data_IF_191212779461
#
_entry.id   IF_191212779461
#
_cell.length_a   1.000
_cell.length_b   1.000
_cell.length_c   1.000
_cell.angle_alpha   90.00
_cell.angle_beta   90.00
_cell.angle_gamma   90.00
#
_symmetry.space_group_name_H-M   'P 1'
#
loop_
_entity.id
_entity.type
_entity.pdbx_description
1 polymer ?
#
# COMPACT_ATOMS: atom_id res chain seq x y z
N UNK A 1 -17.94 33.64 -38.62
CA UNK A 1 -16.51 34.93 -37.58
C UNK A 1 -16.34 33.92 -36.33
N UNK A 2 -15.23 33.32 -35.69
CA UNK A 2 -15.03 32.39 -34.96
C UNK A 2 -14.02 33.71 -34.21
N UNK A 3 -15.47 33.99 -33.05
CA UNK A 3 -14.90 35.10 -31.96
C UNK A 3 -13.61 34.27 -30.81
N UNK A 4 -12.58 34.08 -30.75
CA UNK A 4 -11.54 33.41 -29.69
C UNK A 4 -11.94 34.11 -28.56
N UNK A 5 -12.39 33.27 -27.60
CA UNK A 5 -12.61 33.49 -26.09
C UNK A 5 -10.92 33.98 -25.25
N UNK A 6 -10.55 34.46 -25.32
CA UNK A 6 -8.91 34.90 -24.32
C UNK A 6 -9.35 34.11 -23.54
N UNK A 7 -8.35 32.86 -23.17
CA UNK A 7 -8.14 32.21 -22.25
C UNK A 7 -7.73 33.40 -20.98
N UNK A 8 -7.97 33.32 -19.76
CA UNK A 8 -7.70 33.69 -18.70
C UNK A 8 -6.42 32.41 -18.66
N UNK A 9 -5.26 33.11 -18.34
CA UNK A 9 -4.32 32.76 -17.65
C UNK A 9 -5.04 32.12 -16.13
N UNK A 10 -4.37 30.39 -15.84
CA UNK A 10 -5.10 30.14 -14.48
C UNK A 10 -4.59 31.30 -13.70
N UNK A 11 -5.07 31.88 -12.40
CA UNK A 11 -4.45 32.69 -11.52
C UNK A 11 -3.40 31.90 -10.85
N UNK A 12 -2.01 32.42 -11.08
CA UNK A 12 -0.99 32.03 -10.64
C UNK A 12 -1.31 31.88 -9.04
N UNK A 13 -0.96 31.00 -7.94
CA UNK A 13 -1.44 30.95 -6.88
C UNK A 13 -0.18 30.80 -6.02
N UNK A 14 0.77 32.03 -5.75
CA UNK A 14 2.08 31.93 -5.27
C UNK A 14 2.02 31.32 -3.92
N UNK A 15 1.93 30.22 -3.33
CA UNK A 15 1.77 29.71 -2.03
C UNK A 15 3.19 30.15 -1.66
N UNK A 16 2.91 31.31 -0.49
CA UNK A 16 4.13 31.42 0.48
C UNK A 16 4.00 30.88 1.39
N UNK A 17 4.99 29.54 1.58
CA UNK A 17 5.14 29.16 3.18
C UNK A 17 5.75 30.02 3.84
N UNK A 18 6.01 30.98 4.84
CA UNK A 18 6.35 31.30 6.32
C UNK A 18 7.11 29.96 6.58
N UNK A 19 8.20 30.07 6.61
CA UNK A 19 9.08 29.36 7.04
C UNK A 19 8.54 29.31 8.46
N UNK A 20 7.78 28.08 9.11
CA UNK A 20 7.97 27.66 10.48
C UNK A 20 9.45 27.15 11.47
N UNK A 21 9.97 27.80 12.23
CA UNK A 21 10.86 28.14 12.92
C UNK A 21 11.47 26.37 12.96
N UNK A 22 10.93 25.41 12.81
CA UNK A 22 11.02 24.06 12.30
C UNK A 22 11.47 23.81 10.26
N UNK A 23 10.77 24.41 9.66
CA UNK A 23 10.83 23.95 7.99
C UNK A 23 12.43 24.39 7.86
N UNK A 24 13.27 25.52 8.26
CA UNK A 24 14.54 25.69 7.72
C UNK A 24 15.16 23.68 7.85
N UNK A 25 15.57 23.88 6.92
CA UNK A 25 16.51 22.72 6.47
C UNK A 25 17.68 22.50 7.87
N UNK A 26 17.64 22.21 8.21
CA UNK A 26 18.62 22.41 9.60
C UNK A 26 20.37 21.82 9.19
N UNK A 27 20.29 22.59 8.18
CA UNK A 27 22.09 22.52 7.61
C UNK A 27 22.84 22.18 8.45
N UNK A 28 23.39 22.67 9.10
CA UNK A 28 24.07 22.05 10.34
C UNK A 28 23.93 21.07 10.89
N UNK A 29 23.36 20.34 11.39
CA UNK A 29 22.51 19.12 11.68
C UNK A 29 22.52 18.23 10.37
N UNK A 30 22.26 18.36 9.17
CA UNK A 30 22.51 17.39 8.22
C UNK A 30 23.82 17.46 7.33
N UNK A 31 24.38 18.44 7.87
CA UNK A 31 26.24 18.52 7.45
C UNK A 31 26.66 17.61 8.48
N UNK A 32 26.63 17.84 9.88
CA UNK A 32 26.96 16.61 10.97
C UNK A 32 26.69 15.36 10.44
N UNK A 33 25.49 14.77 10.12
CA UNK A 33 24.81 13.33 9.63
C UNK A 33 25.91 12.69 8.50
N UNK A 34 25.81 13.76 7.46
CA UNK A 34 26.41 13.73 6.62
C UNK A 34 27.85 13.64 6.54
N UNK A 35 28.71 13.89 7.09
CA UNK A 35 30.04 13.92 8.08
C UNK A 35 30.79 12.52 8.82
N UNK A 36 29.40 11.96 9.27
CA UNK A 36 29.45 10.78 9.73
C UNK A 36 29.66 9.83 9.30
N UNK A 37 29.59 9.54 7.70
CA UNK A 37 30.00 8.17 7.31
C UNK A 37 30.82 8.48 6.17
N UNK A 38 31.59 8.02 5.72
CA UNK A 38 32.71 8.36 4.65
C UNK A 38 32.65 8.54 3.33
N UNK A 39 30.95 7.66 2.94
CA UNK A 39 30.80 7.63 1.79
C UNK A 39 29.49 8.80 1.46
N UNK A 40 29.23 9.56 2.36
CA UNK A 40 28.15 10.61 2.18
C UNK A 40 29.09 11.85 2.64
N UNK A 41 30.50 12.23 3.55
CA UNK A 41 31.68 13.23 3.57
C UNK A 41 31.07 14.12 2.15
N UNK A 42 31.33 13.77 1.14
CA UNK A 42 31.34 14.21 -0.05
C UNK A 42 30.44 15.23 -0.61
N UNK A 43 29.08 15.23 0.13
CA UNK A 43 28.42 16.22 0.00
C UNK A 43 28.45 17.35 0.95
N UNK A 44 28.32 18.08 0.36
CA UNK A 44 28.29 19.40 1.62
C UNK A 44 27.30 20.09 1.52
N UNK A 45 26.50 19.80 2.13
CA UNK A 45 24.90 21.09 1.90
C UNK A 45 25.90 22.11 2.60
N UNK A 46 24.59 23.45 1.72
CA UNK A 46 24.77 25.14 1.91
C UNK A 46 23.67 25.69 2.29
N UNK A 47 23.10 26.56 2.85
CA UNK A 47 22.25 27.37 2.65
C UNK A 47 22.38 29.05 2.85
N UNK A 48 21.89 29.40 2.13
CA UNK A 48 22.27 30.91 1.03
C UNK A 48 21.02 31.77 2.16
N UNK A 49 21.25 32.48 2.83
CA UNK A 49 20.16 33.68 3.42
C UNK A 49 20.55 34.94 3.63
N UNK A 50 20.49 36.09 2.51
CA UNK A 50 20.86 37.35 2.17
C UNK A 50 19.91 38.03 1.99
N UNK A 51 19.98 39.53 1.58
CA UNK A 51 18.96 40.59 1.48
C UNK A 51 18.52 40.71 0.37
N UNK A 52 19.07 39.48 -0.84
CA UNK A 52 19.17 39.78 -2.62
C UNK A 52 18.48 38.02 -2.71
N UNK A 53 18.69 37.19 -1.99
CA UNK A 53 18.80 35.41 -2.36
C UNK A 53 18.49 34.60 -1.15
N UNK A 54 17.53 34.04 -1.33
CA UNK A 54 17.66 32.70 -0.11
C UNK A 54 17.64 31.69 -1.22
N UNK A 55 18.26 30.42 -1.02
CA UNK A 55 18.81 29.44 -1.78
C UNK A 55 18.81 28.30 -0.86
N UNK A 56 19.10 27.34 -1.64
CA UNK A 56 19.96 25.65 -0.72
C UNK A 56 20.80 25.40 -1.99
N UNK A 57 22.06 25.15 -1.22
CA UNK A 57 22.98 24.07 -2.69
C UNK A 57 23.79 23.59 -1.69
N UNK A 58 24.20 22.51 -2.73
CA UNK A 58 25.20 21.20 -2.32
C UNK A 58 26.51 21.59 -3.19
N UNK A 59 27.70 20.97 -2.66
CA UNK A 59 29.02 21.08 -2.77
C UNK A 59 29.47 19.66 -3.19
N UNK A 60 29.98 18.79 -4.22
CA UNK A 60 30.64 17.98 -4.57
C UNK A 60 31.96 17.98 -4.73
N UNK A 61 33.30 17.56 -3.42
CA UNK A 61 34.03 18.18 -4.22
C UNK A 61 35.05 17.15 -4.89
N UNK A 62 34.55 15.82 -5.08
CA UNK A 62 35.27 15.01 -5.83
C UNK A 62 34.41 14.64 -7.46
N UNK A 63 34.71 13.58 -8.24
CA UNK A 63 33.89 13.27 -9.30
C UNK A 63 32.92 12.53 -8.81
N UNK A 64 32.30 12.63 -7.96
CA UNK A 64 31.08 11.56 -7.92
C UNK A 64 29.79 12.34 -8.13
N UNK A 65 28.76 11.96 -9.17
CA UNK A 65 27.75 11.91 -9.53
C UNK A 65 27.00 11.78 -8.45
N UNK A 66 26.46 13.08 -8.27
CA UNK A 66 25.01 13.29 -7.18
C UNK A 66 23.81 14.31 -8.47
N UNK A 67 22.62 13.84 -7.34
CA UNK A 67 21.58 14.70 -8.11
C UNK A 67 20.32 14.52 -6.84
N UNK A 68 19.69 15.99 -6.72
CA UNK A 68 18.52 16.13 -5.70
C UNK A 68 17.44 16.28 -6.54
N UNK A 69 16.44 15.13 -6.52
CA UNK A 69 14.93 15.23 -6.83
C UNK A 69 13.98 15.11 -5.61
N UNK A 70 12.68 15.37 -6.50
CA UNK A 70 11.70 15.31 -5.33
C UNK A 70 10.70 14.10 -5.76
N UNK A 71 10.17 13.06 -5.08
CA UNK A 71 10.01 12.23 -5.60
C UNK A 71 8.05 11.91 -5.57
N UNK A 72 7.82 11.17 -6.06
CA UNK A 72 6.07 11.02 -6.14
C UNK A 72 5.30 11.48 -4.60
N UNK A 73 5.95 10.96 -3.83
CA UNK A 73 5.57 11.27 -2.19
C UNK A 73 5.75 13.16 -1.90
N UNK A 74 6.30 13.34 -2.70
CA UNK A 74 6.65 15.00 -2.65
C UNK A 74 8.06 14.68 -1.60
N UNK A 75 8.97 13.39 -1.10
CA UNK A 75 9.80 13.49 -0.26
C UNK A 75 10.92 14.05 -1.57
N UNK A 76 12.16 14.70 -1.00
CA UNK A 76 13.46 15.64 -1.62
C UNK A 76 14.08 14.42 -1.29
N UNK A 77 15.17 13.77 -2.19
CA UNK A 77 15.81 13.00 -1.98
C UNK A 77 17.43 13.41 -2.80
N UNK A 78 18.43 13.47 -2.07
CA UNK A 78 19.45 13.42 -2.60
C UNK A 78 20.41 11.88 -2.64
N UNK A 79 20.84 11.39 -3.68
CA UNK A 79 21.17 10.24 -4.14
C UNK A 79 22.49 10.83 -4.88
N UNK A 80 23.41 9.98 -4.80
CA UNK A 80 24.75 9.51 -4.91
C UNK A 80 25.01 8.20 -5.80
N UNK A 81 26.22 8.36 -6.97
CA UNK A 81 26.71 7.12 -7.20
C UNK A 81 27.58 6.17 -6.64
N UNK A 82 27.11 5.14 -6.54
CA UNK A 82 28.01 4.29 -5.83
C UNK A 82 29.04 3.40 -7.01
N UNK A 83 30.35 4.06 -6.74
CA UNK A 83 31.24 3.13 -7.77
C UNK A 83 31.16 1.34 -7.06
N UNK A 84 30.95 1.08 -5.81
CA UNK A 84 31.21 -0.24 -5.70
C UNK A 84 29.86 -0.69 -5.89
N UNK A 85 28.85 -0.29 -5.61
CA UNK A 85 27.84 -1.25 -5.99
C UNK A 85 26.99 -0.86 -7.47
N UNK A 86 27.78 -0.37 -7.77
CA UNK A 86 27.13 0.29 -9.60
C UNK A 86 26.04 0.51 -9.67
N UNK A 87 25.60 1.46 -8.41
CA UNK A 87 23.76 1.68 -7.92
C UNK A 87 23.82 3.27 -7.78
N UNK A 88 22.63 3.81 -7.63
CA UNK A 88 22.23 4.72 -7.03
C UNK A 88 21.71 4.53 -5.74
N UNK A 89 22.45 5.46 -4.78
CA UNK A 89 22.03 5.38 -2.99
C UNK A 89 21.19 6.43 -2.76
N UNK A 90 20.46 6.70 -2.29
CA UNK A 90 19.23 8.09 -1.44
C UNK A 90 20.30 7.77 -0.04
N UNK A 91 21.49 8.90 0.03
CA UNK A 91 21.90 9.59 1.11
C UNK A 91 21.42 10.59 2.40
N UNK A 92 20.44 11.52 1.19
CA UNK A 92 19.34 11.79 2.45
C UNK A 92 17.92 11.88 1.91
N UNK A 93 16.37 12.07 2.56
CA UNK A 93 15.41 11.89 2.02
C UNK A 93 14.93 12.90 3.28
N UNK A 94 13.83 13.65 2.99
CA UNK A 94 13.54 15.02 3.87
C UNK A 94 11.66 15.12 2.58
N UNK A 95 10.62 15.17 3.77
CA UNK A 95 10.42 14.52 4.93
C UNK A 95 10.67 13.08 5.19
N UNK A 96 11.13 12.82 6.55
CA UNK A 96 11.59 11.28 6.40
C UNK A 96 10.07 10.47 5.75
N UNK A 97 9.06 10.80 6.67
CA UNK A 97 7.62 10.37 6.80
C UNK A 97 7.24 10.49 5.37
N UNK A 98 6.78 9.29 4.51
CA UNK A 98 6.19 9.85 3.47
C UNK A 98 4.85 11.05 3.71
N UNK A 99 4.46 10.60 4.78
CA UNK A 99 2.98 11.09 4.49
C UNK A 99 2.65 12.76 5.33
N UNK A 100 4.06 13.85 5.78
CA UNK A 100 4.12 14.26 5.86
C UNK A 100 3.51 15.48 4.90
N UNK A 101 3.95 15.28 3.57
CA UNK A 101 3.40 16.05 2.82
C UNK A 101 2.05 16.61 2.45
N UNK A 102 1.71 16.64 2.03
CA UNK A 102 0.39 18.13 2.05
C UNK A 102 -0.25 16.99 0.59
N UNK A 103 -1.18 15.66 0.79
CA UNK A 103 -1.90 15.57 0.01
C UNK A 103 -0.96 14.27 -0.79
N UNK A 104 0.05 13.18 -0.03
CA UNK A 104 0.70 12.27 -0.60
C UNK A 104 0.35 11.53 -1.18
N UNK A 105 -1.14 10.88 -0.48
CA UNK A 105 -2.30 10.40 -0.52
C UNK A 105 -3.39 10.92 -1.07
N UNK A 106 -4.42 10.54 -2.06
CA UNK A 106 -5.47 10.72 -2.37
C UNK A 106 -6.94 10.72 -1.92
N UNK A 107 -7.95 11.31 -1.90
CA UNK A 107 -8.69 11.84 -0.82
C UNK A 107 -9.24 10.72 0.04
N UNK A 108 -10.29 10.73 0.92
CA UNK A 108 -10.48 9.31 1.88
C UNK A 108 -9.90 8.29 1.90
N UNK A 109 -8.29 8.69 2.21
CA UNK A 109 -7.01 7.74 1.96
C UNK A 109 -6.56 8.00 3.90
N UNK A 110 -5.99 6.88 4.19
CA UNK A 110 -4.73 6.63 5.61
C UNK A 110 -3.69 6.66 4.52
N UNK A 111 -2.80 7.16 4.95
CA UNK A 111 -1.78 7.06 5.10
C UNK A 111 -0.22 7.08 6.28
N UNK A 112 0.02 5.59 5.64
CA UNK A 112 1.13 5.30 7.21
C UNK A 112 2.35 4.96 6.37
N UNK A 113 3.48 6.07 6.91
CA UNK A 113 4.93 6.31 6.72
C UNK A 113 5.63 5.06 6.72
N UNK A 114 5.03 4.03 7.52
CA UNK A 114 6.01 2.42 7.96
C UNK A 114 4.96 2.01 6.90
N UNK A 115 4.45 2.03 6.18
CA UNK A 115 3.36 0.88 5.38
C UNK A 115 3.97 0.67 3.70
N UNK A 116 3.39 -0.20 3.05
CA UNK A 116 4.32 -0.46 1.70
C UNK A 116 3.00 -0.98 0.82
N UNK A 117 1.94 -0.24 0.29
CA UNK A 117 2.31 1.06 0.05
C UNK A 117 1.95 2.07 1.13
N UNK A 118 1.92 2.84 1.37
CA UNK A 118 1.73 4.12 2.60
C UNK A 118 0.40 4.11 2.23
N UNK A 119 -0.23 4.03 1.53
CA UNK A 119 -1.70 5.07 0.98
C UNK A 119 -2.97 3.78 1.12
N UNK A 120 -3.83 3.64 1.70
CA UNK A 120 -4.79 2.68 1.86
C UNK A 120 -6.18 3.62 2.36
N UNK A 121 -6.81 2.52 1.84
CA UNK A 121 -8.99 3.26 2.06
C UNK A 121 -9.06 3.14 2.81
N UNK A 122 -9.37 4.44 3.51
CA UNK A 122 -10.40 4.48 4.94
C UNK A 122 -11.77 3.13 4.77
N UNK A 123 -11.95 2.73 6.19
CA UNK A 123 -13.15 1.51 6.11
C UNK A 123 -14.61 2.34 5.48
N UNK A 124 -14.68 1.28 4.64
CA UNK A 124 -16.28 1.11 3.84
C UNK A 124 -16.00 2.38 2.46
N UNK A 125 -14.89 2.83 2.02
CA UNK A 125 -14.66 3.39 1.05
C UNK A 125 -13.95 2.28 0.19
N UNK A 126 -13.71 2.18 -1.82
CA UNK A 126 -12.89 1.65 -2.36
C UNK A 126 -12.17 2.27 -2.97
N UNK A 127 -10.92 2.13 -4.33
CA UNK A 127 -10.14 2.94 -4.43
C UNK A 127 -10.88 2.84 -5.86
N UNK A 128 -11.34 4.07 -6.26
CA UNK A 128 -11.38 4.84 -7.48
C UNK A 128 -11.31 4.63 -8.72
N UNK A 129 -9.74 3.88 -8.70
CA UNK A 129 -9.18 3.39 -9.77
C UNK A 129 -8.49 2.07 -9.65
N UNK A 130 -8.33 0.99 -9.92
CA UNK A 130 -8.04 -0.04 -9.37
C UNK A 130 -6.38 0.25 -10.27
N UNK A 131 -6.40 0.72 -11.04
CA UNK A 131 -5.44 0.30 -12.70
C UNK A 131 -4.29 0.98 -12.24
N UNK A 132 -4.57 2.99 -11.89
CA UNK A 132 -4.11 3.74 -11.52
C UNK A 132 -3.18 3.16 -9.86
N UNK A 133 -3.68 2.55 -9.12
CA UNK A 133 -3.42 1.91 -7.63
C UNK A 133 -2.50 0.77 -7.90
N UNK A 134 -2.48 -0.13 -8.97
CA UNK A 134 -1.39 -1.06 -9.62
C UNK A 134 -0.44 -0.27 -10.35
N UNK A 135 -0.15 1.19 -10.81
CA UNK A 135 0.84 1.53 -11.36
C UNK A 135 1.26 2.04 -10.48
N UNK A 136 0.62 2.36 -9.19
CA UNK A 136 1.36 3.20 -7.85
C UNK A 136 0.91 4.42 -7.64
N UNK A 137 -0.11 5.07 -9.06
CA UNK A 137 -0.54 6.31 -8.72
C UNK A 137 -1.83 6.20 -7.54
N UNK A 138 -1.86 6.94 -6.67
CA UNK A 138 -2.70 7.14 -5.59
C UNK A 138 -3.40 8.41 -5.55
N UNK A 139 -3.32 9.23 -6.40
CA UNK A 139 -4.12 10.67 -6.48
C UNK A 139 -5.44 10.31 -6.58
N UNK A 140 -5.82 9.49 -7.10
CA UNK A 140 -7.58 9.05 -7.48
C UNK A 140 -8.34 8.88 -6.19
N UNK A 141 -7.45 9.01 -4.98
CA UNK A 141 -7.79 8.31 -4.24
C UNK A 141 -9.24 7.17 -3.18
N UNK A 142 -10.29 7.35 -2.68
CA UNK A 142 -10.95 6.44 -2.52
C UNK A 142 -12.17 6.98 -2.60
N UNK A 143 -13.19 6.46 -3.05
CA UNK A 143 -14.52 6.68 -3.30
C UNK A 143 -15.60 5.88 -1.85
N UNK A 144 -16.59 6.61 -1.61
CA UNK A 144 -17.63 5.81 -0.63
C UNK A 144 -18.16 4.76 -1.25
N UNK A 145 -18.48 3.34 -0.53
CA UNK A 145 -18.74 1.92 -0.88
C UNK A 145 -20.47 2.60 -1.10
N UNK A 146 -20.84 2.67 -0.20
CA UNK A 146 -22.62 3.01 0.01
C UNK A 146 -22.57 4.45 0.20
N UNK A 147 -23.82 5.11 -0.47
CA UNK A 147 -24.33 6.34 -0.47
C UNK A 147 -25.13 7.35 0.75
N UNK A 148 -24.77 8.18 1.17
CA UNK A 148 -24.98 8.65 2.41
C UNK A 148 -26.83 8.86 2.10
N UNK A 149 -27.31 8.42 3.51
CA UNK A 149 -28.85 8.93 3.43
C UNK A 149 -28.81 10.37 3.74
N UNK A 150 -29.04 11.58 3.07
CA UNK A 150 -29.20 12.37 3.67
C UNK A 150 -30.20 12.81 2.30
N UNK A 151 -31.67 12.80 2.80
CA UNK A 151 -32.83 14.07 2.13
C UNK A 151 -32.85 15.25 3.18
N UNK A 152 -32.65 16.32 2.16
CA UNK A 152 -32.73 17.70 2.95
C UNK A 152 -33.65 18.02 3.72
N UNK A 153 -34.52 17.51 4.34
CA UNK A 153 -35.46 17.40 5.87
C UNK A 153 -35.52 16.41 6.39
N UNK A 154 -34.30 16.93 7.53
CA UNK A 154 -34.36 16.32 8.95
C UNK A 154 -34.69 14.65 8.94
N UNK A 155 -33.55 13.85 8.81
CA UNK A 155 -33.24 13.06 10.11
C UNK A 155 -32.14 11.35 9.28
N UNK A 156 -30.95 12.04 8.83
CA UNK A 156 -29.90 11.42 8.23
C UNK A 156 -29.93 9.78 9.16
N UNK A 157 -29.83 8.92 8.56
CA UNK A 157 -29.41 7.84 9.04
C UNK A 157 -28.29 7.29 9.28
N UNK A 158 -27.57 8.15 8.48
CA UNK A 158 -25.42 7.87 8.67
C UNK A 158 -25.55 8.21 9.96
N UNK A 159 -24.43 7.15 10.00
CA UNK A 159 -23.46 6.92 11.38
C UNK A 159 -22.03 7.51 11.49
N UNK A 160 -21.50 7.63 12.71
CA UNK A 160 -19.87 8.11 12.61
C UNK A 160 -18.80 6.98 12.64
N UNK A 161 -17.99 6.72 12.28
CA UNK A 161 -17.17 5.65 12.74
C UNK A 161 -15.35 6.35 13.16
N UNK A 162 -15.62 5.76 14.51
CA UNK A 162 -14.20 6.86 14.55
C UNK A 162 -12.56 6.13 14.74
N UNK A 163 -11.98 7.00 13.37
CA UNK A 163 -10.23 6.48 13.53
C UNK A 163 -9.75 7.47 14.62
N UNK A 164 -9.29 6.51 15.43
CA UNK A 164 -8.24 7.08 16.10
C UNK A 164 -6.93 7.19 15.83
N UNK A 165 -6.46 8.03 16.98
CA UNK A 165 -4.95 8.60 16.77
C UNK A 165 -4.23 8.94 15.11
N UNK A 166 -4.87 9.57 14.45
CA UNK A 166 -4.99 10.53 13.42
C UNK A 166 -4.45 12.18 13.58
N UNK A 167 -3.76 12.04 12.30
CA UNK A 167 -3.57 13.90 12.08
C UNK A 167 -5.36 13.95 11.60
N UNK A 168 -5.66 15.33 11.89
CA UNK A 168 -7.03 15.83 11.16
C UNK A 168 -6.52 16.30 9.89
N UNK A 169 -7.27 15.94 9.02
CA UNK A 169 -8.06 16.55 7.74
C UNK A 169 -7.27 17.93 7.29
N UNK A 170 -7.00 18.84 6.36
CA UNK A 170 -6.50 20.07 6.14
C UNK A 170 -8.46 20.79 6.28
N UNK A 171 -7.97 21.83 6.29
CA UNK A 171 -9.24 22.97 6.05
C UNK A 171 -9.97 22.61 7.03
N UNK A 172 -10.61 22.53 8.33
CA UNK A 172 -11.21 22.57 8.66
C UNK A 172 -12.52 23.67 8.72
N UNK A 173 -13.90 23.35 8.51
CA UNK A 173 -14.56 24.77 9.09
C UNK A 173 -14.91 24.86 10.47
N UNK A 174 -14.61 25.75 10.91
CA UNK A 174 -15.10 26.35 12.28
C UNK A 174 -16.51 26.69 12.71
N UNK A 175 -17.88 26.25 13.18
CA UNK A 175 -18.55 26.53 13.25
C UNK A 175 -18.88 27.37 13.90
N UNK A 176 -19.49 29.05 13.27
CA UNK A 176 -19.81 29.99 14.16
C UNK A 176 -20.17 30.23 15.61
N UNK A 177 -20.94 28.91 16.18
CA UNK A 177 -21.49 28.92 17.06
C UNK A 177 -20.84 27.53 17.82
N UNK A 178 -19.90 27.76 18.73
CA UNK A 178 -18.79 26.46 19.04
C UNK A 178 -19.76 25.28 19.69
N UNK A 179 -20.11 23.63 19.10
CA UNK A 179 -20.79 23.03 19.65
C UNK A 179 -20.00 23.24 20.71
N UNK A 180 -20.92 22.70 22.25
CA UNK A 180 -20.26 22.58 23.72
C UNK A 180 -20.27 21.22 23.93
N UNK A 181 -20.34 20.41 23.29
CA UNK A 181 -20.43 18.94 23.61
C UNK A 181 -19.99 18.37 22.30
N UNK A 182 -19.54 17.03 22.16
CA UNK A 182 -19.71 16.31 20.72
C UNK A 182 -20.72 15.81 20.21
N UNK A 183 -21.52 15.47 20.98
CA UNK A 183 -23.17 15.27 20.26
C UNK A 183 -23.46 16.40 19.19
N UNK A 184 -23.45 17.99 19.50
CA UNK A 184 -24.02 18.77 19.32
C UNK A 184 -22.91 19.33 17.80
N UNK A 185 -21.32 18.53 17.98
CA UNK A 185 -20.62 18.43 17.07
C UNK A 185 -21.32 17.61 15.76
N UNK A 186 -21.57 16.09 16.18
CA UNK A 186 -21.74 15.53 15.51
C UNK A 186 -23.28 15.80 14.79
N UNK A 187 -24.38 16.40 15.76
CA UNK A 187 -25.58 16.55 14.90
C UNK A 187 -25.16 17.78 14.21
N UNK A 188 -24.16 18.80 14.14
CA UNK A 188 -24.02 19.78 13.15
C UNK A 188 -23.48 19.45 11.87
N UNK A 189 -22.57 18.07 11.80
CA UNK A 189 -22.32 17.36 10.93
C UNK A 189 -23.19 16.99 10.00
N UNK A 190 -24.32 15.77 10.67
CA UNK A 190 -25.39 15.76 10.11
C UNK A 190 -26.83 16.11 9.17
N UNK A 191 -26.50 17.44 9.67
CA UNK A 191 -27.19 18.62 9.51
C UNK A 191 -27.35 19.04 7.91
N UNK A 192 -25.50 18.97 7.48
CA UNK A 192 -25.18 19.30 6.35
C UNK A 192 -24.94 17.94 5.31
N UNK A 193 -25.62 17.77 4.15
CA UNK A 193 -25.36 16.56 3.70
C UNK A 193 -23.60 16.71 3.00
N UNK A 194 -23.29 17.44 2.50
CA UNK A 194 -21.55 18.21 2.41
C UNK A 194 -20.79 17.33 3.43
N UNK A 195 -21.23 17.02 4.62
CA UNK A 195 -20.55 17.31 5.68
C UNK A 195 -19.99 15.52 5.73
N UNK A 196 -18.43 15.24 5.91
CA UNK A 196 -17.52 13.78 5.52
C UNK A 196 -17.31 13.44 6.57
N UNK A 197 -16.63 13.94 7.86
CA UNK A 197 -16.50 13.46 9.13
C UNK A 197 -16.59 14.99 10.22
N UNK A 198 -16.26 15.07 11.30
CA UNK A 198 -15.97 15.52 12.42
C UNK A 198 -14.98 15.16 13.43
N UNK A 199 -14.19 15.81 14.23
CA UNK A 199 -13.64 15.81 15.62
C UNK A 199 -13.96 16.41 16.54
N UNK A 200 -13.55 16.10 17.74
CA UNK A 200 -14.25 16.78 19.23
C UNK A 200 -12.93 16.89 19.69
N UNK A 201 -12.41 17.92 20.21
CA UNK A 201 -10.96 17.69 21.53
C UNK A 201 -11.11 18.80 22.17
N UNK A 202 -10.88 18.54 23.68
CA UNK A 202 -11.04 20.15 25.02
C UNK A 202 -11.67 21.44 24.29
N UNK A 203 -13.41 20.50 23.64
CA UNK A 203 -14.15 21.51 23.80
C UNK A 203 -14.45 21.93 22.29
N UNK A 204 -12.96 21.99 21.46
CA UNK A 204 -12.75 22.15 19.85
C UNK A 204 -13.96 21.61 18.80
N UNK A 205 -15.11 21.59 18.37
CA UNK A 205 -15.04 20.98 17.65
C UNK A 205 -14.94 21.33 15.92
N UNK A 206 -14.69 20.21 15.02
CA UNK A 206 -14.07 20.84 13.71
C UNK A 206 -14.87 19.69 12.90
N UNK A 207 -15.42 20.35 11.99
CA UNK A 207 -16.31 20.02 10.98
C UNK A 207 -15.09 20.06 9.31
N UNK A 208 -15.55 18.67 8.48
CA UNK A 208 -15.42 18.77 7.28
C UNK A 208 -15.77 18.82 6.08
N UNK A 209 -16.45 19.13 5.53
CA UNK A 209 -17.51 19.07 3.73
C UNK A 209 -16.84 18.66 3.08
N UNK A 210 -17.15 17.88 1.87
CA UNK A 210 -16.44 17.32 0.86
C UNK A 210 -15.30 16.11 1.20
N UNK A 211 -14.77 16.20 0.29
CA UNK A 211 -13.22 15.53 0.31
C UNK A 211 -12.49 15.49 0.97
N UNK A 212 -11.72 14.48 2.06
CA UNK A 212 -10.95 14.58 3.24
C UNK A 212 -9.56 13.81 2.51
N UNK A 213 -8.68 15.12 2.85
CA UNK A 213 -6.88 14.50 2.85
C UNK A 213 -6.33 14.61 3.79
N UNK A 214 -4.52 14.24 3.35
CA UNK A 214 -3.46 13.95 4.81
C UNK A 214 -4.64 13.90 5.78
N UNK A 215 -4.86 12.60 5.99
CA UNK A 215 -5.22 11.91 7.63
C UNK A 215 -4.14 10.92 7.30
N UNK A 216 -3.31 11.38 8.13
CA UNK A 216 -2.13 10.52 8.37
C UNK A 216 -2.04 9.26 9.93
N UNK A 217 -1.96 8.35 10.03
CA UNK A 217 -1.97 7.58 11.28
C UNK A 217 -0.90 7.79 11.97
N UNK A 218 -0.62 7.49 13.15
CA UNK A 218 0.34 7.76 14.47
C UNK A 218 1.10 6.76 14.02
N UNK A 219 2.47 6.68 13.26
CA UNK A 219 2.68 5.52 12.96
C UNK A 219 4.67 5.50 13.94
N UNK A 220 4.25 6.60 14.98
CA UNK A 220 6.02 6.38 15.59
C UNK A 220 6.58 7.15 15.05
N UNK A 221 7.18 7.22 13.28
CA UNK A 221 8.39 7.61 12.84
C UNK A 221 8.18 9.43 13.16
N UNK A 222 7.51 10.43 12.89
CA UNK A 222 7.39 11.79 12.75
C UNK A 222 6.07 12.06 12.98
N UNK A 223 5.10 11.63 12.62
CA UNK A 223 4.12 11.79 13.11
C UNK A 223 3.10 11.07 14.11
N UNK A 224 3.06 11.62 15.42
CA UNK A 224 2.36 11.87 16.71
C UNK A 224 1.37 12.04 16.81
N UNK A 225 -0.29 11.61 17.32
CA UNK A 225 -1.59 12.30 17.10
C UNK A 225 -2.20 11.52 17.93
N UNK A 226 -2.86 12.66 18.87
CA UNK A 226 -4.31 11.58 19.51
C UNK A 226 -5.27 11.62 19.13
N UNK A 227 -5.61 12.69 18.41
CA UNK A 227 -6.57 13.08 17.85
C UNK A 227 -7.78 11.90 17.17
N UNK A 228 -9.03 12.15 17.28
CA UNK A 228 -9.72 10.80 17.07
C UNK A 228 -10.53 11.50 15.65
N UNK A 229 -10.75 11.16 14.55
CA UNK A 229 -11.55 11.69 13.22
C UNK A 229 -13.10 10.70 13.68
N UNK A 230 -14.09 11.32 13.26
CA UNK A 230 -15.24 10.63 13.41
C UNK A 230 -15.50 10.44 11.55
N UNK A 231 -15.66 9.71 10.93
CA UNK A 231 -15.97 9.91 9.62
C UNK A 231 -17.28 9.22 9.22
N UNK A 232 -18.12 10.71 8.68
CA UNK A 232 -19.64 10.06 8.24
C UNK A 232 -19.46 8.49 7.58
N UNK A 233 -20.37 7.62 7.93
CA UNK A 233 -20.78 6.59 6.60
C UNK A 233 -22.60 6.30 6.88
N UNK A 234 -22.92 5.50 5.80
CA UNK A 234 -24.19 5.19 5.38
C UNK A 234 -23.95 3.86 6.84
N UNK A 235 -25.31 3.68 7.38
CA UNK A 235 -25.64 2.68 8.35
C UNK A 235 -25.40 1.44 8.35
N UNK A 236 -25.79 1.18 6.42
CA UNK A 236 -25.53 -0.42 5.91
C UNK A 236 -23.71 -0.65 6.15
N UNK A 237 -22.98 -0.13 6.25
CA UNK A 237 -21.41 0.05 5.96
C UNK A 237 -20.86 -0.52 7.32
N UNK A 238 -21.17 -0.02 8.83
CA UNK A 238 -21.31 -0.46 10.05
C UNK A 238 -21.41 -1.84 10.28
N UNK A 239 -22.54 -2.49 9.95
CA UNK A 239 -23.22 -3.75 9.84
C UNK A 239 -22.34 -4.95 8.96
N UNK A 240 -22.20 -4.29 8.11
CA UNK A 240 -21.30 -4.87 6.92
C UNK A 240 -20.02 -5.30 7.47
N UNK A 241 -19.26 -4.47 7.93
CA UNK A 241 -17.97 -4.82 8.52
C UNK A 241 -17.63 -5.77 10.07
N UNK A 242 -18.68 -5.99 10.76
CA UNK A 242 -19.08 -6.82 11.95
C UNK A 242 -19.35 -8.04 11.30
N UNK A 243 -19.80 -8.07 10.23
CA UNK A 243 -20.27 -9.29 9.66
C UNK A 243 -18.98 -9.89 8.87
N UNK A 244 -18.30 -9.31 8.19
CA UNK A 244 -16.67 -10.03 7.90
C UNK A 244 -15.97 -9.99 8.10
N UNK A 245 -16.11 -9.61 9.63
CA UNK A 245 -14.89 -9.76 10.81
C UNK A 245 -15.25 -11.20 11.51
N UNK A 246 -16.70 -11.92 11.14
CA UNK A 246 -16.85 -13.05 11.35
C UNK A 246 -16.00 -14.16 10.21
N UNK A 247 -14.59 -14.38 10.69
CA UNK A 247 -13.65 -15.55 9.70
C UNK A 247 -14.92 -16.48 9.38
N UNK A 248 -14.72 -16.93 7.74
CA UNK A 248 -15.65 -18.18 7.81
C UNK A 248 -14.65 -19.46 8.61
N UNK A 249 -15.45 -19.87 9.46
CA UNK A 249 -15.30 -20.96 10.39
C UNK A 249 -14.29 -22.06 9.16
N UNK A 250 -13.22 -21.80 10.21
CA UNK A 250 -11.76 -22.61 9.31
C UNK A 250 -12.08 -24.06 8.79
N UNK A 251 -13.74 -24.22 8.59
CA UNK A 251 -14.57 -26.01 7.62
C UNK A 251 -14.32 -26.22 6.57
N UNK A 252 -13.58 -24.98 5.55
CA UNK A 252 -13.56 -25.62 3.98
C UNK A 252 -11.96 -26.12 3.29
N UNK A 253 -11.50 -25.86 4.48
CA UNK A 253 -9.42 -26.24 4.01
C UNK A 253 -9.56 -27.69 4.02
N UNK A 254 -10.24 -28.31 5.04
CA UNK A 254 -10.14 -29.85 5.34
C UNK A 254 -10.76 -30.26 3.89
N UNK A 255 -11.78 -29.93 3.35
CA UNK A 255 -12.60 -30.89 2.32
C UNK A 255 -10.87 -30.85 0.95
N UNK A 256 -10.55 -30.31 0.91
CA UNK A 256 -9.65 -30.37 -0.36
C UNK A 256 -8.09 -31.06 -0.32
N UNK A 257 -7.98 -31.28 0.77
CA UNK A 257 -6.83 -31.82 1.34
C UNK A 257 -6.83 -33.76 1.51
N UNK A 258 -7.90 -33.96 1.79
CA UNK A 258 -8.50 -35.03 1.39
C UNK A 258 -8.56 -35.82 0.33
N UNK A 259 -9.13 -35.09 -0.45
CA UNK A 259 -9.06 -35.39 -1.72
C UNK A 259 -7.68 -35.22 -2.75
N UNK A 260 -6.90 -34.49 -2.70
CA UNK A 260 -5.43 -34.65 -3.28
C UNK A 260 -4.59 -35.54 -2.48
N UNK A 261 -4.31 -35.86 -1.19
CA UNK A 261 -4.04 -36.97 -0.75
C UNK A 261 -4.82 -38.85 -0.97
N UNK A 262 -5.63 -38.64 -0.85
CA UNK A 262 -6.82 -40.09 -1.80
C UNK A 262 -6.22 -40.05 -3.61
N UNK A 263 -6.26 -39.02 -3.96
CA UNK A 263 -5.58 -39.18 -5.38
C UNK A 263 -4.15 -39.49 -5.77
N UNK A 264 -3.49 -38.76 -4.91
CA UNK A 264 -1.68 -39.45 -5.00
C UNK A 264 -1.49 -40.86 -3.99
N UNK A 265 -2.34 -41.23 -3.31
CA UNK A 265 -2.08 -42.89 -2.68
C UNK A 265 -2.09 -43.64 -4.25
N UNK A 266 -3.50 -43.53 -4.57
CA UNK A 266 -4.14 -44.44 -5.66
C UNK A 266 -3.34 -44.40 -6.90
N UNK A 267 -2.80 -43.63 -7.69
CA UNK A 267 -2.08 -43.35 -8.07
C UNK A 267 -0.69 -43.53 -7.97
N UNK A 268 0.11 -44.43 -6.99
CA UNK A 268 1.64 -44.87 -6.77
C UNK A 268 0.88 -46.36 -6.66
N UNK A 269 -0.25 -46.49 -5.74
CA UNK A 269 -0.70 -48.18 -5.88
C UNK A 269 -0.95 -48.47 -7.34
N UNK A 270 -1.47 -47.54 -8.58
CA UNK A 270 -1.68 -48.17 -9.39
C UNK A 270 0.17 -48.18 -10.41
N UNK A 271 0.71 -47.37 -10.34
CA UNK A 271 2.35 -47.72 -10.25
C UNK A 271 2.78 -48.89 -9.61
N UNK A 272 2.47 -49.03 -8.59
CA UNK A 272 2.96 -50.43 -8.33
C UNK A 272 2.67 -51.34 -8.89
N UNK A 273 1.49 -51.63 -8.91
CA UNK A 273 0.55 -52.81 -9.64
C UNK A 273 1.36 -52.78 -11.13
N UNK A 274 1.07 -52.11 -12.02
CA UNK A 274 1.75 -51.82 -12.99
C UNK A 274 2.84 -52.13 -13.39
N UNK A 275 4.07 -51.58 -12.25
CA UNK A 275 5.16 -52.37 -12.38
C UNK A 275 5.48 -53.57 -12.25
N UNK A 276 4.44 -54.74 -10.86
CA UNK A 276 4.50 -55.94 -10.87
C UNK A 276 4.09 -56.70 -11.64
N UNK A 277 2.77 -55.73 -12.81
CA UNK A 277 2.48 -56.65 -13.95
C UNK A 277 3.56 -56.60 -14.74
N UNK A 278 4.47 -55.26 -15.41
CA UNK A 278 5.43 -55.25 -16.61
C UNK A 278 6.13 -56.42 -15.98
N UNK A 279 6.52 -56.81 -14.64
CA UNK A 279 7.43 -57.98 -14.41
C UNK A 279 7.39 -59.12 -14.51
N UNK A 280 6.06 -59.36 -15.66
CA UNK A 280 5.23 -60.99 -16.20
C UNK A 280 5.20 -60.26 -17.36
N UNK A 281 5.83 -60.35 -18.70
CA UNK A 281 5.49 -60.24 -20.03
C UNK A 281 5.97 -58.91 -20.58
N UNK A 282 7.10 -59.20 -21.74
CA UNK A 282 7.43 -59.84 -22.91
C UNK A 282 8.54 -59.45 -23.53
N UNK A 283 8.99 -60.45 -23.90
CA UNK A 283 10.77 -60.58 -24.11
C UNK A 283 10.47 -60.11 -26.04
N UNK A 284 11.56 -59.06 -26.44
CA UNK A 284 12.16 -58.70 -28.10
C UNK A 284 13.01 -58.03 -27.90
N UNK A 285 13.93 -58.27 -29.09
CA UNK A 285 14.19 -59.60 -29.88
C UNK A 285 15.83 -59.12 -29.92
N UNK A 286 16.31 -60.10 -29.78
CA UNK A 286 17.95 -60.36 -29.64
C UNK A 286 18.02 -60.82 -31.36
N UNK A 287 18.76 -60.08 -32.80
CA UNK A 287 18.63 -60.55 -33.66
C UNK A 287 20.18 -61.71 -33.53
N UNK A 288 19.59 -62.90 -34.01
CA UNK A 288 20.81 -63.61 -34.46
C UNK A 288 20.67 -63.95 -35.91
N UNK A 289 22.16 -63.67 -36.40
CA UNK A 289 22.60 -63.89 -37.43
C UNK A 289 23.55 -65.05 -37.16
N UNK A 290 23.39 -66.74 -37.68
CA UNK A 290 23.97 -67.86 -37.78
C UNK A 290 24.55 -68.89 -36.54
N UNK A 291 23.76 -69.85 -35.99
CA UNK A 291 24.62 -70.81 -35.64
C UNK A 291 23.68 -71.97 -34.88
N UNK A 292 23.81 -73.18 -35.68
CA UNK A 292 22.86 -74.61 -35.32
C UNK A 292 23.54 -74.72 -33.94
N UNK A 293 22.53 -74.02 -33.18
CA UNK A 293 23.70 -74.55 -31.58
C UNK A 293 22.00 -74.92 -30.83
N UNK A 294 21.66 -75.74 -29.64
CA UNK A 294 20.66 -75.97 -28.66
C UNK A 294 20.35 -74.83 -27.94
N UNK A 295 18.97 -74.19 -28.01
CA UNK A 295 18.45 -73.32 -27.56
C UNK A 295 18.02 -73.54 -25.95
N UNK A 296 19.38 -73.08 -24.99
CA UNK A 296 19.14 -73.41 -23.60
C UNK A 296 18.06 -72.30 -23.37
N UNK A 297 16.74 -72.84 -22.73
CA UNK A 297 15.99 -71.73 -21.67
C UNK A 297 16.48 -72.18 -20.45
N UNK A 298 15.54 -70.83 -19.27
CA UNK A 298 16.21 -71.35 -17.60
C UNK A 298 15.28 -71.77 -17.11
N UNK A 299 15.34 -72.59 -16.22
CA UNK A 299 14.30 -73.53 -15.31
C UNK A 299 12.84 -72.56 -15.02
N UNK A 300 13.00 -71.48 -14.41
CA UNK A 300 12.00 -70.81 -14.41
C UNK A 300 11.37 -70.53 -15.41
N UNK A 301 11.56 -70.13 -16.93
CA UNK A 301 10.60 -69.95 -18.16
C UNK A 301 9.66 -71.37 -18.58
N UNK A 302 10.79 -72.56 -18.38
CA UNK A 302 9.85 -73.86 -18.53
C UNK A 302 8.80 -73.93 -17.41
N UNK A 303 9.50 -73.53 -16.32
CA UNK A 303 8.09 -73.72 -14.95
C UNK A 303 6.86 -72.99 -15.35
N UNK A 304 7.28 -71.64 -15.92
CA UNK A 304 6.21 -70.88 -16.53
C UNK A 304 5.16 -71.45 -17.77
N UNK A 305 5.98 -71.77 -18.47
CA UNK A 305 5.27 -72.18 -19.69
C UNK A 305 3.91 -73.46 -18.92
N UNK A 306 4.98 -73.93 -18.76
CA UNK A 306 4.28 -75.65 -18.26
C UNK A 306 3.19 -76.15 -17.14
N UNK A 307 3.12 -74.64 -16.38
CA UNK A 307 2.54 -74.11 -14.54
C UNK A 307 3.24 -75.56 -14.00
N UNK A 308 4.48 -74.87 -14.00
CA UNK A 308 5.43 -76.37 -12.55
C UNK A 308 4.78 -77.51 -13.34
N UNK A 309 4.73 -78.06 -14.87
CA UNK A 309 4.96 -79.25 -14.91
C UNK A 309 3.73 -80.09 -14.31
N UNK A 310 2.38 -79.26 -14.36
CA UNK A 310 1.06 -80.25 -13.90
C UNK A 310 0.42 -79.85 -15.02
#
# INVERSE_FOLDING_TARGET
MVTARRRGYPSEVYWWWSPDDHSSMQIPALRKLLHMSPQTSMVVPEYVNNKQEEYYMYTSPDEISSFLFVDVFGQTRLNVWSQDNQAWHSIYVEPADPCIPYATCGPFTICTGNSHPPCECMESFSRTSSWDWELGDRTGGCSRNTQLDCNGNSSSTDVFHPMVRVTLPYGPRSLQHAPATRSECEVACLSNCSCSAYSYQDSKCSVWHGELFSVNKDDGIEISSEYTLYIRLAAGDVLSSTRDKRKPAAGVVIATSVISSGLLMLMLLLVILRNRFNWCGVPSQATNQGSVGVVAFRYADLGCATKNFS
#
